data_IF_192134472689
#
_entry.id   IF_192134472689
#
_cell.length_a   1.000
_cell.length_b   1.000
_cell.length_c   1.000
_cell.angle_alpha   90.00
_cell.angle_beta   90.00
_cell.angle_gamma   90.00
#
_symmetry.space_group_name_H-M   'P 1'
#
loop_
_entity.id
_entity.type
_entity.pdbx_description
1 polymer ?
#
# COMPACT_ATOMS: atom_id res chain seq x y z
N UNK A 1 1.78 3.42 -15.16
CA UNK A 1 2.38 3.15 -13.22
C UNK A 1 1.23 3.45 -12.22
N UNK A 2 0.78 2.37 -11.89
CA UNK A 2 -0.27 2.33 -10.54
C UNK A 2 0.06 2.58 -8.90
N UNK A 3 -0.38 3.43 -8.38
CA UNK A 3 0.08 3.45 -7.04
C UNK A 3 -0.83 2.76 -6.36
N UNK A 4 -0.74 1.62 -5.65
CA UNK A 4 -1.85 0.98 -4.74
C UNK A 4 -1.57 1.60 -3.57
N UNK A 5 -3.13 1.61 -2.64
CA UNK A 5 -3.43 1.79 -1.73
C UNK A 5 -3.10 0.64 -0.83
N UNK A 6 -2.76 1.29 0.62
CA UNK A 6 -2.61 -0.35 1.46
C UNK A 6 -3.95 -0.89 1.60
N UNK A 7 -5.27 -0.94 1.76
CA UNK A 7 -6.10 -1.90 1.82
C UNK A 7 -6.42 -2.26 0.58
N UNK A 8 -6.02 -2.23 -1.25
CA UNK A 8 -5.80 -2.86 -1.87
C UNK A 8 -4.76 -3.42 -2.33
N UNK A 9 -3.60 -3.06 -1.99
CA UNK A 9 -2.11 -3.99 -1.68
C UNK A 9 -2.46 -5.13 -0.49
N UNK A 10 -2.90 -5.22 0.37
CA UNK A 10 -2.99 -5.94 1.18
C UNK A 10 -4.25 -7.15 0.82
N UNK A 11 -5.01 -7.01 0.27
CA UNK A 11 -6.07 -7.74 -0.27
C UNK A 11 -5.78 -8.45 -1.30
N UNK A 12 -5.02 -7.66 -2.51
CA UNK A 12 -4.46 -8.43 -3.76
C UNK A 12 -3.24 -9.27 -3.73
N UNK A 13 -2.74 -9.20 -2.45
CA UNK A 13 -1.71 -10.30 -2.02
C UNK A 13 -2.13 -11.31 -0.80
N UNK A 14 -3.69 -11.42 -0.42
CA UNK A 14 -4.30 -11.87 0.57
C UNK A 14 -5.57 -12.05 -0.04
N UNK A 15 -5.95 -12.77 -1.66
CA UNK A 15 -7.42 -12.99 -1.97
C UNK A 15 -8.33 -14.05 -1.18
N UNK A 16 -7.77 -14.93 -0.77
CA UNK A 16 -8.42 -15.97 -0.04
C UNK A 16 -9.29 -15.12 1.72
N UNK A 17 -8.88 -13.65 1.89
CA UNK A 17 -9.16 -13.43 3.26
C UNK A 17 -10.18 -12.29 3.03
N UNK A 18 -10.10 -11.49 1.52
CA UNK A 18 -10.86 -10.88 0.96
C UNK A 18 -10.68 -9.90 -0.38
N UNK A 19 -11.30 -10.88 -1.28
CA UNK A 19 -10.94 -10.79 -2.49
C UNK A 19 -11.51 -9.78 -3.37
N UNK A 20 -10.49 -9.18 -4.14
CA UNK A 20 -10.58 -8.07 -4.93
C UNK A 20 -11.64 -8.08 -6.22
N UNK A 21 -12.41 -7.23 -6.65
CA UNK A 21 -13.44 -7.68 -8.06
C UNK A 21 -12.74 -7.87 -9.18
N UNK A 22 -12.78 -8.79 -9.77
CA UNK A 22 -11.90 -8.73 -11.21
C UNK A 22 -11.56 -8.11 -11.90
N UNK A 23 -12.44 -6.91 -11.81
CA UNK A 23 -12.16 -5.64 -13.13
C UNK A 23 -10.57 -4.90 -12.13
N UNK A 24 -10.72 -5.14 -10.76
CA UNK A 24 -9.53 -4.40 -10.24
C UNK A 24 -8.39 -5.29 -10.52
N UNK A 25 -8.66 -6.22 -10.47
CA UNK A 25 -7.19 -7.36 -10.76
C UNK A 25 -6.45 -6.91 -12.05
N UNK A 26 -7.55 -7.23 -12.82
CA UNK A 26 -7.42 -7.21 -14.43
C UNK A 26 -6.51 -5.99 -14.60
N UNK A 27 -7.14 -4.57 -13.56
CA UNK A 27 -6.42 -3.17 -14.26
C UNK A 27 -5.27 -3.30 -13.33
N UNK A 28 -4.69 -4.02 -12.05
CA UNK A 28 -3.33 -4.14 -11.24
C UNK A 28 -2.80 -5.16 -12.36
N UNK A 29 -2.92 -6.21 -12.90
CA UNK A 29 -2.79 -7.22 -13.76
C UNK A 29 -1.78 -6.69 -14.90
N UNK A 30 -2.55 -5.40 -16.10
CA UNK A 30 -2.70 -5.10 -17.04
C UNK A 30 -1.52 -3.97 -16.38
N UNK A 31 -1.31 -3.19 -15.38
CA UNK A 31 -0.26 -2.04 -14.98
C UNK A 31 0.90 -2.23 -15.68
N UNK A 32 1.00 -1.20 -16.30
CA UNK A 32 2.71 -1.53 -16.81
C UNK A 32 4.00 -1.87 -15.61
N UNK A 33 3.23 -0.86 -14.85
CA UNK A 33 4.25 -0.67 -13.67
C UNK A 33 3.21 -0.59 -12.22
N UNK A 34 3.47 -1.44 -11.22
CA UNK A 34 3.04 -0.98 -9.64
C UNK A 34 4.10 -0.62 -8.88
N UNK A 35 3.65 0.48 -7.72
CA UNK A 35 3.87 1.06 -6.69
C UNK A 35 3.23 0.98 -5.17
N UNK A 36 3.90 0.86 -4.41
CA UNK A 36 3.39 1.76 -2.90
C UNK A 36 4.10 2.97 -2.60
N UNK A 37 3.30 3.79 -1.90
CA UNK A 37 4.34 4.59 -1.04
C UNK A 37 5.04 4.28 -0.01
N UNK A 38 5.88 4.64 0.56
CA UNK A 38 6.58 4.12 1.25
C UNK A 38 5.64 3.89 2.82
N UNK A 39 4.55 5.10 3.11
CA UNK A 39 3.78 5.65 3.73
C UNK A 39 2.82 4.12 3.96
N UNK A 40 2.29 3.00 3.15
CA UNK A 40 1.70 2.31 3.12
C UNK A 40 2.41 1.04 3.87
N UNK A 41 3.88 1.08 3.10
CA UNK A 41 4.59 -0.19 4.59
C UNK A 41 4.34 -0.04 5.70
N UNK A 42 4.42 1.51 6.31
CA UNK A 42 4.14 1.87 8.00
C UNK A 42 3.09 1.47 8.08
N UNK A 43 1.79 1.58 7.33
CA UNK A 43 0.55 1.42 8.14
C UNK A 43 0.20 0.01 7.57
N UNK A 44 0.75 -0.74 6.80
CA UNK A 44 0.79 -2.47 7.02
C UNK A 44 1.09 -2.86 8.75
N UNK A 45 2.64 -2.30 8.29
CA UNK A 45 3.34 -2.46 10.17
C UNK A 45 2.83 -2.12 10.85
N UNK A 46 2.20 -1.39 11.24
CA UNK A 46 1.16 -0.56 12.35
C UNK A 46 -0.27 -1.04 12.37
N UNK A 47 -0.79 -1.48 11.69
CA UNK A 47 -1.95 -2.42 11.71
C UNK A 47 -1.76 -3.40 12.27
N UNK A 48 -0.33 -4.63 11.14
CA UNK A 48 -0.53 -5.88 11.32
C UNK A 48 0.40 -6.02 13.71
N UNK A 49 1.03 -4.98 13.89
CA UNK A 49 1.53 -4.50 15.61
C UNK A 49 -0.18 -4.24 16.25
N UNK A 50 -1.13 -4.21 15.76
CA UNK A 50 -2.13 -3.86 16.58
C UNK A 50 -3.42 -4.59 16.17
N UNK A 51 -3.02 -5.68 15.72
CA UNK A 51 -3.69 -6.92 15.56
C UNK A 51 -4.73 -6.72 14.63
N UNK A 52 -5.01 -5.34 13.73
CA UNK A 52 -6.12 -5.46 12.55
C UNK A 52 -6.08 -5.80 11.93
N UNK A 53 -4.91 -6.31 11.23
CA UNK A 53 -4.78 -7.23 9.82
C UNK A 53 -3.75 -8.62 10.31
N UNK A 54 -4.01 -9.72 9.68
CA UNK A 54 -3.35 -11.21 10.56
C UNK A 54 -2.54 -11.21 8.83
N UNK A 55 -1.39 -11.13 9.07
CA UNK A 55 -0.47 -11.66 8.02
C UNK A 55 0.04 -13.11 8.22
N UNK A 56 -0.02 -13.71 6.82
CA UNK A 56 0.95 -15.11 7.10
C UNK A 56 2.03 -15.61 7.03
N UNK A 57 2.45 -14.75 6.97
CA UNK A 57 3.96 -14.63 7.07
C UNK A 57 4.52 -13.56 7.98
N UNK A 58 5.89 -13.94 9.38
CA UNK A 58 6.60 -12.53 9.82
C UNK A 58 6.34 -11.33 9.01
N UNK A 59 6.23 -10.35 9.86
CA UNK A 59 6.05 -8.72 9.04
C UNK A 59 7.27 -8.40 7.91
N UNK A 60 8.48 -8.87 8.32
CA UNK A 60 9.89 -8.46 7.13
C UNK A 60 9.48 -9.90 6.02
N UNK A 61 9.22 -10.93 6.60
CA UNK A 61 9.30 -11.71 4.94
C UNK A 61 8.14 -11.62 4.26
N UNK A 62 6.70 -10.70 4.85
CA UNK A 62 5.66 -10.51 4.12
C UNK A 62 5.58 -9.54 3.37
N UNK A 63 6.91 -8.47 3.75
CA UNK A 63 7.06 -7.23 2.98
C UNK A 63 7.91 -7.26 2.23
N UNK A 64 9.37 -8.22 2.40
CA UNK A 64 10.17 -8.78 1.21
C UNK A 64 9.10 -9.39 0.08
N UNK A 65 8.42 -10.63 0.34
CA UNK A 65 7.53 -11.13 -0.60
C UNK A 65 6.44 -10.18 -0.93
N UNK A 66 6.07 -8.76 -0.29
CA UNK A 66 5.01 -8.26 -0.93
C UNK A 66 5.58 -7.29 -2.00
N UNK A 67 6.58 -6.76 -1.91
CA UNK A 67 7.78 -5.97 -2.81
C UNK A 67 8.51 -6.29 -4.18
N UNK A 68 9.21 -7.58 -3.59
CA UNK A 68 10.06 -8.01 -4.33
C UNK A 68 9.56 -9.09 -5.46
N UNK A 69 8.55 -10.12 -4.82
CA UNK A 69 7.62 -11.57 -5.40
C UNK A 69 7.14 -11.01 -6.19
N UNK A 70 6.45 -9.59 -6.07
CA UNK A 70 4.97 -8.98 -6.71
C UNK A 70 5.17 -8.10 -7.75
N UNK A 71 7.20 -7.71 -7.83
CA UNK A 71 7.50 -6.06 -8.64
C UNK A 71 6.73 -5.23 -8.24
N UNK A 72 6.67 -5.20 -6.97
CA UNK A 72 6.07 -3.70 -6.49
C UNK A 72 7.09 -2.86 -5.94
N UNK A 73 7.16 -1.30 -6.99
CA UNK A 73 8.07 -0.81 -6.05
C UNK A 73 7.73 0.01 -4.74
N UNK A 74 8.52 0.14 -3.84
CA UNK A 74 8.94 0.90 -2.44
C UNK A 74 8.83 2.03 -3.14
N UNK A 75 8.15 3.45 -3.16
CA UNK A 75 8.07 4.79 -3.71
C UNK A 75 9.02 5.71 -2.14
N UNK A 76 9.93 6.49 -2.20
CA UNK A 76 10.22 6.99 -0.94
C UNK A 76 10.07 8.47 -0.69
N UNK A 77 9.24 8.32 0.32
CA UNK A 77 8.39 9.70 0.86
C UNK A 77 9.67 11.18 1.35
N UNK A 78 9.74 12.30 0.28
CA UNK A 78 10.97 12.61 0.37
C UNK A 78 10.67 13.89 1.20
N UNK A 79 11.18 14.68 1.85
CA UNK A 79 10.85 15.48 2.28
C UNK A 79 9.47 17.01 1.56
N UNK A 80 10.25 17.11 0.02
CA UNK A 80 9.26 17.99 -0.65
C UNK A 80 7.71 17.45 -0.99
N UNK A 81 7.52 15.91 -0.82
CA UNK A 81 6.35 15.30 -0.55
C UNK A 81 5.81 15.46 0.36
N UNK A 82 6.26 15.16 1.76
CA UNK A 82 5.82 15.60 2.76
C UNK A 82 5.15 16.99 2.96
N UNK A 83 5.47 17.95 2.54
CA UNK A 83 5.91 19.43 2.80
C UNK A 83 4.43 19.83 1.87
N UNK A 84 4.05 19.07 0.62
CA UNK A 84 2.79 19.11 -0.28
C UNK A 84 1.52 18.61 0.56
N UNK A 85 1.98 17.55 0.80
CA UNK A 85 1.14 16.70 1.20
C UNK A 85 0.27 17.51 2.71
N UNK A 86 1.25 18.32 3.38
CA UNK A 86 0.68 19.05 4.36
C UNK A 86 -0.40 20.07 3.60
N UNK A 87 -0.01 20.63 2.33
CA UNK A 87 -1.04 21.64 1.88
C UNK A 87 -1.77 21.24 0.97
N UNK A 88 -2.38 19.90 1.21
CA UNK A 88 -3.57 19.65 0.04
C UNK A 88 -4.49 19.70 1.11
N UNK A 89 -6.24 20.31 0.39
CA UNK A 89 -6.75 20.33 0.92
C UNK A 89 -7.38 19.19 2.08
N UNK A 90 -8.11 19.92 2.83
CA UNK A 90 -9.00 19.14 3.91
C UNK A 90 -9.89 18.04 3.38
N UNK A 91 -9.44 16.71 2.62
CA UNK A 91 -10.72 16.22 2.12
C UNK A 91 -10.22 14.79 3.01
N UNK A 92 -9.32 14.34 3.92
CA UNK A 92 -9.17 12.98 4.03
C UNK A 92 -8.87 13.28 6.06
N UNK A 93 -9.44 12.65 6.48
CA UNK A 93 -9.54 12.74 8.09
C UNK A 93 -8.24 12.23 8.74
N UNK A 94 -7.50 10.85 7.97
CA UNK A 94 -6.02 10.34 8.48
C UNK A 94 -4.54 11.61 7.53
N UNK A 95 -4.25 11.75 8.14
CA UNK A 95 -3.03 12.87 7.84
C UNK A 95 -2.13 11.88 6.94
N UNK A 96 -2.24 10.38 7.54
CA UNK A 96 -1.05 9.45 6.49
C UNK A 96 -1.35 9.40 5.03
N UNK A 97 -3.21 8.99 5.05
CA UNK A 97 -3.37 9.03 3.61
C UNK A 97 -3.36 9.97 2.22
N UNK A 98 -2.71 11.55 2.83
CA UNK A 98 -2.32 12.31 2.14
C UNK A 98 -0.81 12.23 1.69
N UNK A 99 0.14 11.34 2.44
CA UNK A 99 1.25 10.86 1.74
C UNK A 99 1.18 9.53 0.65
N UNK A 100 -0.07 9.25 0.05
CA UNK A 100 -0.09 8.57 -0.66
C UNK A 100 -0.48 9.37 -2.40
N UNK A 101 -1.47 10.43 -2.16
CA UNK A 101 -1.90 11.48 -2.70
C UNK A 101 -1.26 12.04 -3.66
#
# INVERSE_FOLDING_TARGET
>A
MIVLDTHIWVRWLDPEADPLPASLIEKIESAESLAVSAITCWEVAWLHRRERIVLKLPLNAWMDQALQGSEVACLPIERRIANRAALLPEHHRDPADRLIM
#
